data_IF_155558865195
#
_entry.id   IF_155558865195
#
_cell.length_a   1.000
_cell.length_b   1.000
_cell.length_c   1.000
_cell.angle_alpha   90.00
_cell.angle_beta   90.00
_cell.angle_gamma   90.00
#
_symmetry.space_group_name_H-M   'P 1'
#
loop_
_entity.id
_entity.type
_entity.pdbx_description
1 polymer ?
#
# COMPACT_ATOMS: atom_id res chain seq x y z
N UNK A 1 -1.31 -36.68 22.69
CA UNK A 1 -2.42 -36.00 21.06
C UNK A 1 -3.32 -35.44 21.87
N UNK A 2 -3.28 -34.55 23.33
CA UNK A 2 -3.94 -33.13 23.34
C UNK A 2 -3.24 -32.18 22.81
N UNK A 3 -1.99 -32.05 22.47
CA UNK A 3 -1.15 -31.31 21.91
C UNK A 3 -1.34 -30.56 21.14
N UNK A 4 -1.32 -31.77 19.87
CA UNK A 4 -1.69 -31.23 18.87
C UNK A 4 -3.06 -31.13 17.72
N UNK A 5 -3.56 -31.52 18.31
CA UNK A 5 -5.47 -31.23 18.21
C UNK A 5 -5.30 -29.62 18.74
N UNK A 6 -4.80 -29.38 19.64
CA UNK A 6 -4.95 -27.89 20.27
C UNK A 6 -4.09 -27.49 19.49
N UNK A 7 -3.27 -27.68 18.62
CA UNK A 7 -2.24 -27.06 17.51
C UNK A 7 -3.55 -26.43 16.40
N UNK A 8 -3.94 -27.45 15.96
CA UNK A 8 -4.45 -27.30 14.75
C UNK A 8 -6.04 -26.68 14.87
N UNK A 9 -6.53 -26.79 16.17
CA UNK A 9 -7.86 -25.95 16.61
C UNK A 9 -7.09 -24.90 16.88
N UNK A 10 -6.37 -24.78 17.45
CA UNK A 10 -5.63 -23.32 17.57
C UNK A 10 -5.54 -22.30 16.07
N UNK A 11 -5.07 -22.96 15.06
CA UNK A 11 -4.53 -22.47 13.92
C UNK A 11 -5.40 -21.99 13.11
N UNK A 12 -6.99 -23.11 13.64
CA UNK A 12 -8.51 -22.85 12.55
C UNK A 12 -8.79 -21.59 13.20
N UNK A 13 -8.57 -21.55 14.55
CA UNK A 13 -9.47 -20.73 15.20
C UNK A 13 -8.51 -19.09 15.12
N UNK A 14 -7.43 -19.07 14.75
CA UNK A 14 -6.40 -17.86 14.08
C UNK A 14 -6.89 -17.36 13.29
N UNK A 15 -6.41 -18.39 12.14
CA UNK A 15 -7.08 -17.78 10.51
C UNK A 15 -8.78 -17.76 10.69
N UNK A 16 -9.32 -18.22 11.30
CA UNK A 16 -10.89 -17.43 11.50
C UNK A 16 -11.11 -16.15 12.49
N UNK A 17 -10.12 -15.64 12.84
CA UNK A 17 -10.40 -14.24 13.86
C UNK A 17 -9.30 -13.60 12.90
N UNK A 18 -8.06 -14.26 11.94
CA UNK A 18 -8.10 -13.25 11.22
C UNK A 18 -8.81 -12.44 10.16
N UNK A 19 -9.51 -14.00 9.33
CA UNK A 19 -10.29 -13.30 8.32
C UNK A 19 -11.80 -12.43 8.78
N UNK A 20 -12.10 -12.96 10.22
CA UNK A 20 -13.13 -11.62 10.45
C UNK A 20 -12.40 -10.36 10.64
N UNK A 21 -11.34 -10.44 10.94
CA UNK A 21 -10.68 -8.61 11.28
C UNK A 21 -10.91 -8.13 10.08
N UNK A 22 -10.39 -9.33 8.92
CA UNK A 22 -10.11 -8.24 8.16
C UNK A 22 -11.22 -8.08 6.76
N UNK A 23 -12.21 -8.84 6.89
CA UNK A 23 -13.86 -8.69 6.35
C UNK A 23 -14.16 -7.25 7.50
N UNK A 24 -14.12 -7.07 8.84
CA UNK A 24 -14.68 -6.13 9.34
C UNK A 24 -13.81 -4.15 9.02
N UNK A 25 -12.53 -4.94 8.82
CA UNK A 25 -11.69 -3.40 8.19
C UNK A 25 -12.28 -3.33 6.57
N UNK A 26 -12.17 -4.53 5.74
CA UNK A 26 -12.52 -3.76 4.60
C UNK A 26 -14.34 -3.30 4.54
N UNK A 27 -15.14 -3.92 4.97
CA UNK A 27 -16.38 -3.02 5.43
C UNK A 27 -16.28 -1.74 6.13
N UNK A 28 -15.61 -1.70 7.19
CA UNK A 28 -15.32 -0.02 7.67
C UNK A 28 -14.95 0.90 6.86
N UNK A 29 -13.79 0.45 5.60
CA UNK A 29 -12.93 1.31 4.73
C UNK A 29 -14.33 1.47 3.48
N UNK A 30 -15.21 0.64 3.24
CA UNK A 30 -16.22 0.57 2.46
C UNK A 30 -17.28 1.73 2.54
N UNK A 31 -17.83 1.51 3.45
CA UNK A 31 -18.89 2.64 4.24
C UNK A 31 -18.30 3.38 4.55
N UNK A 32 -17.21 3.75 4.77
CA UNK A 32 -16.54 5.03 5.11
C UNK A 32 -17.24 6.10 4.12
N UNK A 33 -16.94 5.92 2.97
CA UNK A 33 -16.98 6.67 1.58
C UNK A 33 -15.89 6.89 1.16
N UNK A 34 -14.87 6.17 1.78
CA UNK A 34 -13.63 7.05 1.65
C UNK A 34 -13.40 7.92 -0.05
N UNK A 35 -14.01 7.11 -0.63
CA UNK A 35 -14.14 7.72 -2.87
C UNK A 35 -15.05 9.20 -2.43
N UNK A 36 -15.40 9.33 -1.47
CA UNK A 36 -15.99 10.75 -1.51
C UNK A 36 -15.12 12.07 -0.98
N UNK A 37 -13.82 11.61 0.33
CA UNK A 37 -12.73 12.21 0.50
C UNK A 37 -12.47 13.24 -0.32
N UNK A 38 -12.84 14.65 -0.71
CA UNK A 38 -12.43 15.61 -1.35
C UNK A 38 -11.04 15.94 -0.64
N UNK A 39 -9.61 15.73 -0.56
CA UNK A 39 -8.70 15.81 -0.48
C UNK A 39 -8.00 17.54 -0.55
N UNK A 40 -9.20 18.70 -1.10
CA UNK A 40 -9.32 19.85 -1.38
C UNK A 40 -7.84 20.99 -0.62
N UNK A 41 -8.35 20.43 0.65
CA UNK A 41 -7.38 21.38 1.69
C UNK A 41 -5.94 20.57 1.94
N UNK A 42 -5.83 19.13 2.18
CA UNK A 42 -5.42 18.56 2.61
C UNK A 42 -3.57 18.19 2.16
N UNK A 43 -3.97 17.80 0.74
CA UNK A 43 -2.63 17.71 -0.18
C UNK A 43 -1.80 19.02 -0.42
N UNK A 44 -1.89 19.99 -0.07
CA UNK A 44 -0.71 20.72 0.33
C UNK A 44 -0.02 21.11 1.66
N UNK A 45 -0.63 20.87 2.94
CA UNK A 45 -0.34 20.66 3.80
C UNK A 45 1.44 19.77 3.91
N UNK A 46 1.81 20.66 5.14
CA UNK A 46 3.09 19.77 5.73
C UNK A 46 2.43 18.80 6.18
N UNK A 47 1.83 18.57 6.54
CA UNK A 47 0.93 17.47 7.34
C UNK A 47 0.50 16.39 6.53
N UNK A 48 0.10 17.01 5.41
CA UNK A 48 -0.07 15.75 4.26
C UNK A 48 1.36 14.99 3.56
N UNK A 49 2.56 15.93 3.25
CA UNK A 49 3.62 15.45 3.27
C UNK A 49 4.41 14.28 4.31
N UNK A 50 4.33 14.99 5.56
CA UNK A 50 4.16 14.04 6.71
C UNK A 50 3.55 12.78 7.02
N UNK A 51 2.36 12.53 6.64
CA UNK A 51 1.02 11.47 6.64
C UNK A 51 1.94 10.51 5.10
N UNK A 52 2.34 11.36 4.16
CA UNK A 52 2.32 10.18 3.30
C UNK A 52 3.49 9.54 3.53
N UNK A 53 4.80 10.21 3.92
CA UNK A 53 5.90 9.18 4.35
C UNK A 53 5.43 8.51 5.25
N UNK A 54 4.88 8.60 6.59
CA UNK A 54 4.55 7.38 7.16
C UNK A 54 3.73 6.80 7.09
N UNK A 55 2.92 6.93 5.42
CA UNK A 55 2.08 5.74 4.57
C UNK A 55 2.98 4.76 4.22
N UNK A 56 4.53 5.74 3.47
CA UNK A 56 5.20 4.65 2.97
C UNK A 56 5.99 3.58 3.66
N UNK A 57 6.33 4.42 5.39
CA UNK A 57 6.77 3.62 6.46
C UNK A 57 5.86 2.17 6.55
N UNK A 58 5.04 2.55 7.11
CA UNK A 58 3.95 1.47 7.65
C UNK A 58 3.73 0.83 6.30
N UNK A 59 3.82 1.14 4.98
CA UNK A 59 3.37 0.09 3.95
C UNK A 59 4.57 -1.42 3.88
N UNK A 60 6.15 -0.44 4.53
CA UNK A 60 7.56 -1.47 3.96
C UNK A 60 7.18 -2.38 5.28
N UNK A 61 7.09 -1.51 6.49
CA UNK A 61 6.71 -2.74 7.80
C UNK A 61 6.01 -3.60 7.41
N UNK A 62 4.18 -3.27 7.14
CA UNK A 62 3.42 -3.89 6.45
C UNK A 62 3.79 -5.45 5.45
N UNK A 63 4.27 -5.28 5.04
CA UNK A 63 4.82 -6.35 3.68
C UNK A 63 6.02 -6.88 4.34
N UNK A 64 6.98 -6.45 4.99
CA UNK A 64 7.95 -7.03 5.80
C UNK A 64 7.83 -8.14 6.99
N UNK A 65 6.27 -7.26 7.52
CA UNK A 65 5.41 -8.17 8.82
C UNK A 65 4.95 -9.36 8.50
N UNK A 66 3.97 -8.74 7.37
CA UNK A 66 3.10 -10.34 6.23
C UNK A 66 4.09 -11.09 5.99
N UNK A 67 5.35 -10.93 5.30
CA UNK A 67 5.85 -11.84 4.75
C UNK A 67 6.28 -12.54 5.80
N UNK A 68 7.18 -12.24 6.63
CA UNK A 68 7.81 -12.90 7.83
C UNK A 68 6.76 -13.67 8.17
N UNK A 69 5.86 -13.01 8.79
CA UNK A 69 4.67 -14.44 9.42
C UNK A 69 4.27 -14.99 8.83
N UNK A 70 4.07 -15.01 7.42
CA UNK A 70 3.44 -16.43 6.97
C UNK A 70 5.04 -17.48 6.60
N UNK A 71 6.29 -16.72 6.46
CA UNK A 71 7.67 -17.05 6.19
C UNK A 71 7.52 -18.13 7.80
N UNK A 72 7.89 -17.43 8.53
CA UNK A 72 8.00 -18.32 9.67
C UNK A 72 6.86 -19.27 10.36
N UNK A 73 5.53 -19.07 9.70
CA UNK A 73 4.79 -20.51 9.93
C UNK A 73 5.18 -21.85 9.48
N UNK A 74 5.35 -21.16 7.77
CA UNK A 74 6.02 -22.64 7.11
C UNK A 74 7.18 -22.84 7.55
N UNK A 75 8.33 -22.25 7.53
CA UNK A 75 9.34 -23.13 8.06
C UNK A 75 9.19 -23.70 9.56
N UNK A 76 8.52 -23.46 10.25
CA UNK A 76 7.77 -23.90 11.62
C UNK A 76 7.52 -25.07 11.04
N UNK A 77 6.22 -25.52 10.44
CA UNK A 77 5.49 -26.75 9.59
C UNK A 77 6.89 -27.45 8.75
N UNK A 78 7.39 -26.82 8.29
CA UNK A 78 8.66 -27.63 7.75
C UNK A 78 9.52 -28.21 8.77
N UNK A 79 10.00 -27.66 9.80
CA UNK A 79 10.92 -28.03 10.38
C UNK A 79 10.16 -29.09 11.65
N UNK A 80 8.93 -28.89 11.86
CA UNK A 80 8.07 -29.66 12.45
C UNK A 80 8.15 -31.17 11.68
N UNK A 81 7.40 -31.40 10.71
CA UNK A 81 7.43 -32.25 9.90
C UNK A 81 8.74 -33.04 9.60
N UNK A 82 9.73 -32.31 9.48
CA UNK A 82 11.21 -32.98 9.02
C UNK A 82 11.46 -33.82 10.21
N UNK A 83 11.48 -33.05 11.61
CA UNK A 83 12.01 -33.85 12.40
C UNK A 83 10.98 -34.97 12.88
N UNK A 84 10.04 -34.91 12.67
CA UNK A 84 8.72 -36.21 13.21
C UNK A 84 9.21 -36.79 11.96
N UNK A 85 9.60 -36.96 10.36
CA UNK A 85 9.92 -38.07 9.61
C UNK A 85 11.05 -39.20 10.11
N UNK A 86 11.71 -38.37 10.88
CA UNK A 86 13.00 -38.89 11.00
C UNK A 86 12.58 -40.08 12.49
N UNK A 87 11.64 -40.33 12.80
CA UNK A 87 10.99 -41.04 14.18
C UNK A 87 10.84 -42.02 13.26
N UNK A 88 10.12 -41.85 11.69
CA UNK A 88 9.56 -42.78 10.81
C UNK A 88 10.07 -43.98 10.39
N UNK A 89 11.64 -44.20 10.65
CA UNK A 89 12.47 -44.76 9.68
C UNK A 89 12.94 -45.80 10.90
N UNK A 90 11.85 -46.93 10.99
CA UNK A 90 12.22 -48.56 10.74
C UNK A 90 11.02 -49.23 10.70
N UNK A 91 10.25 -50.17 9.84
CA UNK A 91 11.40 -50.81 9.01
C UNK A 91 10.66 -51.06 7.50
N UNK A 92 11.56 -50.82 6.30
CA UNK A 92 11.19 -51.32 5.04
C UNK A 92 9.58 -51.09 4.01
N UNK A 93 9.51 -49.96 3.82
CA UNK A 93 8.88 -50.01 2.80
C UNK A 93 9.49 -49.01 1.73
N UNK A 94 10.16 -49.86 0.54
CA UNK A 94 11.05 -49.49 -0.48
C UNK A 94 9.51 -48.35 -1.34
N UNK A 95 10.19 -47.19 -1.37
CA UNK A 95 9.43 -46.46 -2.44
C UNK A 95 9.66 -46.96 -3.78
N UNK A 96 8.68 -47.99 -4.09
CA UNK A 96 8.61 -48.51 -5.30
C UNK A 96 8.45 -47.15 -6.09
N UNK A 97 8.84 -46.81 -6.70
CA UNK A 97 8.77 -45.84 -7.85
C UNK A 97 8.44 -46.40 -9.24
N UNK A 98 7.31 -46.64 -9.12
CA UNK A 98 6.69 -46.87 -10.34
C UNK A 98 6.68 -45.84 -11.37
N UNK A 99 6.55 -46.18 -12.59
CA UNK A 99 6.84 -45.19 -13.44
C UNK A 99 5.82 -44.26 -13.53
N UNK A 100 4.74 -44.51 -13.12
CA UNK A 100 3.80 -43.86 -12.46
C UNK A 100 4.05 -42.12 -11.36
N UNK A 101 4.37 -42.43 -10.60
CA UNK A 101 5.34 -41.62 -9.94
C UNK A 101 4.89 -42.34 -8.78
N UNK A 102 5.30 -41.46 -7.53
CA UNK A 102 5.64 -41.67 -6.23
C UNK A 102 3.97 -41.41 -5.66
N UNK A 103 3.85 -43.00 -5.08
CA UNK A 103 2.14 -42.96 -4.62
C UNK A 103 1.95 -42.18 -3.56
N UNK A 104 0.56 -41.61 -3.43
CA UNK A 104 -0.04 -40.52 -2.24
C UNK A 104 0.95 -40.98 -1.17
N UNK A 105 1.06 -40.59 -0.18
CA UNK A 105 1.26 -40.43 1.73
C UNK A 105 -0.02 -41.13 1.94
N UNK A 106 0.22 -42.41 2.53
CA UNK A 106 -0.80 -43.03 2.92
C UNK A 106 -0.13 -43.78 4.69
N UNK A 107 -0.96 -42.83 5.59
CA UNK A 107 -0.56 -42.97 6.99
C UNK A 107 -0.35 -44.34 7.38
N UNK A 108 -1.38 -44.68 6.83
CA UNK A 108 -1.54 -46.44 7.14
C UNK A 108 -0.66 -47.24 7.03
N UNK A 109 -0.32 -47.18 5.78
CA UNK A 109 1.21 -47.87 5.06
C UNK A 109 2.30 -47.55 5.92
N UNK A 110 2.27 -46.16 6.70
CA UNK A 110 3.93 -45.92 7.01
C UNK A 110 3.85 -46.03 8.82
N UNK A 111 2.49 -46.62 9.23
CA UNK A 111 2.72 -46.78 10.72
C UNK A 111 2.74 -45.57 11.18
N UNK A 112 2.55 -44.33 10.55
CA UNK A 112 2.78 -42.73 11.23
C UNK A 112 2.13 -42.58 11.82
N UNK A 113 2.56 -41.89 13.12
CA UNK A 113 1.55 -41.70 14.33
C UNK A 113 0.46 -40.53 13.95
N UNK A 114 0.33 -40.35 14.90
CA UNK A 114 -1.14 -39.23 14.45
C UNK A 114 -0.62 -37.74 14.26
N UNK A 115 0.16 -37.47 15.33
CA UNK A 115 1.44 -36.33 15.00
C UNK A 115 2.46 -35.90 13.75
N UNK A 116 2.63 -37.28 12.86
CA UNK A 116 2.86 -36.84 11.46
C UNK A 116 2.29 -36.93 10.65
N UNK A 117 1.11 -37.24 10.86
CA UNK A 117 -0.25 -36.96 9.78
C UNK A 117 -0.62 -35.81 9.87
N UNK A 118 -0.98 -35.39 10.54
CA UNK A 118 -1.75 -33.82 11.25
C UNK A 118 -0.04 -32.68 11.02
N UNK A 119 1.02 -33.13 11.18
CA UNK A 119 1.86 -31.74 10.80
C UNK A 119 2.53 -32.19 9.19
N UNK A 120 2.17 -33.28 8.50
CA UNK A 120 2.23 -33.63 7.12
C UNK A 120 1.27 -32.63 6.46
N UNK A 121 -0.16 -33.02 6.76
CA UNK A 121 -1.02 -32.65 6.42
C UNK A 121 -1.24 -30.89 6.79
N UNK A 122 -0.60 -30.13 7.56
CA UNK A 122 -0.61 -28.73 7.91
C UNK A 122 0.69 -28.38 6.69
N UNK A 123 1.89 -29.36 6.45
CA UNK A 123 2.73 -28.57 5.75
C UNK A 123 2.51 -28.70 4.08
N UNK A 124 1.40 -29.40 3.49
CA UNK A 124 0.84 -29.59 2.46
C UNK A 124 -0.31 -28.03 2.27
N UNK A 125 -0.81 -27.98 3.49
CA UNK A 125 -2.35 -27.08 3.23
C UNK A 125 -1.03 -25.84 3.41
N UNK A 126 -0.40 -25.21 4.34
CA UNK A 126 0.20 -23.67 4.38
C UNK A 126 1.04 -23.92 2.54
N UNK A 127 2.04 -24.52 1.96
CA UNK A 127 2.41 -24.63 0.63
C UNK A 127 1.40 -24.12 -0.50
N UNK A 128 0.12 -24.69 -0.36
CA UNK A 128 -1.05 -24.75 -1.21
C UNK A 128 -1.72 -23.32 -1.04
N UNK A 129 -1.37 -22.23 -0.22
CA UNK A 129 -2.08 -21.07 -0.24
C UNK A 129 -0.74 -19.92 0.03
N UNK A 130 -0.82 -19.03 -1.82
CA UNK A 130 0.25 -18.13 -1.81
C UNK A 130 -0.20 -16.92 -1.39
N UNK A 131 0.61 -16.74 -0.61
CA UNK A 131 1.20 -15.20 -0.16
C UNK A 131 1.29 -14.01 -1.19
N UNK A 132 1.94 -14.31 -2.13
CA UNK A 132 2.55 -13.68 -3.43
C UNK A 132 1.61 -12.50 -4.25
N UNK A 133 0.43 -12.74 -4.03
CA UNK A 133 -0.87 -12.11 -4.53
C UNK A 133 -0.95 -10.96 -3.68
N UNK A 134 -1.15 -11.36 -2.12
CA UNK A 134 -1.24 -10.33 -1.66
C UNK A 134 0.24 -9.16 -1.24
N UNK A 135 1.48 -9.69 -1.19
CA UNK A 135 2.58 -9.05 -1.12
C UNK A 135 2.51 -8.26 -2.44
N UNK A 136 2.44 -8.77 -3.42
CA UNK A 136 2.55 -7.82 -4.90
C UNK A 136 1.26 -6.89 -4.53
N UNK A 137 0.16 -6.98 -3.91
CA UNK A 137 -1.18 -5.74 -3.90
C UNK A 137 -0.36 -4.80 -2.37
N UNK A 138 0.39 -5.54 -1.77
CA UNK A 138 1.34 -4.17 -1.07
C UNK A 138 2.36 -3.63 -1.70
N UNK A 139 2.91 -4.38 -2.18
CA UNK A 139 4.04 -3.17 -3.14
C UNK A 139 3.74 -2.25 -4.03
N UNK A 140 2.27 -3.05 -5.05
CA UNK A 140 1.95 -2.05 -6.16
C UNK A 140 1.45 -1.06 -5.25
N UNK A 141 0.51 -0.62 -4.10
CA UNK A 141 0.10 0.43 -3.30
C UNK A 141 1.48 1.45 -3.15
N UNK A 142 2.48 0.71 -1.93
CA UNK A 142 3.54 1.20 -2.12
C UNK A 142 4.05 2.19 -2.88
N UNK A 143 3.96 1.48 -4.81
CA UNK A 143 4.50 2.31 -5.61
C UNK A 143 3.33 3.53 -5.80
N UNK A 144 2.34 3.41 -5.60
CA UNK A 144 0.81 4.76 -5.82
C UNK A 144 1.57 5.88 -4.82
N UNK A 145 1.62 5.11 -3.66
CA UNK A 145 2.01 6.32 -2.21
C UNK A 145 3.31 7.18 -3.02
N UNK A 146 4.31 6.09 -3.40
CA UNK A 146 5.66 7.01 -3.93
C UNK A 146 5.29 7.73 -5.39
N UNK A 147 4.59 6.88 -6.12
CA UNK A 147 4.63 8.39 -6.95
C UNK A 147 3.67 9.76 -6.39
N UNK A 148 2.73 9.38 -5.69
CA UNK A 148 2.11 10.62 -4.97
C UNK A 148 2.97 11.08 -4.51
N UNK A 149 3.77 10.94 -3.78
CA UNK A 149 4.96 11.90 -2.77
C UNK A 149 6.01 12.64 -3.94
N UNK A 150 5.92 12.30 -5.18
CA UNK A 150 7.04 12.74 -6.19
C UNK A 150 5.85 14.00 -6.72
N UNK A 151 4.73 13.92 -6.99
CA UNK A 151 3.75 14.59 -7.20
C UNK A 151 3.74 15.89 -5.89
N UNK A 152 3.90 15.56 -4.59
CA UNK A 152 4.18 16.35 -3.86
C UNK A 152 5.05 17.22 -3.86
N UNK A 153 6.14 16.68 -4.05
CA UNK A 153 7.75 17.31 -4.00
C UNK A 153 7.74 18.50 -5.43
N UNK A 154 7.17 18.04 -6.57
CA UNK A 154 6.85 18.62 -7.80
C UNK A 154 6.33 19.97 -7.48
N UNK A 155 4.75 19.20 -6.70
CA UNK A 155 3.77 20.87 -6.20
C UNK A 155 4.71 22.25 -5.49
N UNK A 156 5.41 21.60 -4.22
CA UNK A 156 5.61 22.47 -3.73
C UNK A 156 7.60 22.71 -4.49
N UNK A 157 8.02 22.04 -4.93
CA UNK A 157 8.75 23.26 -6.27
C UNK A 157 8.33 24.37 -7.13
N UNK A 158 7.20 23.87 -7.33
CA UNK A 158 6.46 24.56 -8.31
C UNK A 158 5.83 26.08 -8.02
N UNK A 159 5.19 25.34 -6.34
CA UNK A 159 5.10 26.38 -5.44
C UNK A 159 5.81 27.43 -5.15
N UNK A 160 7.20 27.45 -5.11
CA UNK A 160 8.37 28.05 -4.52
C UNK A 160 8.28 29.35 -5.60
N UNK A 161 8.55 28.89 -7.02
CA UNK A 161 8.62 29.48 -8.17
C UNK A 161 7.65 30.33 -8.60
N UNK A 162 6.41 29.70 -8.54
CA UNK A 162 5.17 30.55 -8.67
C UNK A 162 5.16 31.89 -7.65
N UNK A 163 5.23 31.60 -5.85
CA UNK A 163 5.78 32.09 -4.57
C UNK A 163 6.82 33.50 -5.20
N UNK A 164 7.98 33.12 -5.83
CA UNK A 164 9.18 33.47 -6.07
C UNK A 164 9.03 34.43 -7.31
N UNK A 165 8.11 34.30 -8.18
CA UNK A 165 8.06 35.07 -9.61
C UNK A 165 7.03 36.35 -8.79
N UNK A 166 5.62 35.72 -8.29
CA UNK A 166 5.25 37.00 -8.08
C UNK A 166 5.32 37.69 -6.89
N UNK A 167 6.57 37.35 -5.73
CA UNK A 167 7.33 38.26 -4.71
C UNK A 167 8.15 39.53 -5.84
N UNK A 168 8.44 39.00 -6.98
CA UNK A 168 9.31 39.68 -7.48
C UNK A 168 8.59 40.88 -8.47
N UNK A 169 7.92 40.36 -9.02
CA UNK A 169 6.67 41.01 -10.25
C UNK A 169 5.62 42.62 -8.77
N UNK A 170 5.87 41.86 -7.83
CA UNK A 170 4.94 42.53 -6.33
C UNK A 170 6.25 43.32 -5.89
N UNK A 171 7.47 43.32 -5.99
CA UNK A 171 8.61 44.39 -5.66
C UNK A 171 8.93 45.24 -6.89
N UNK A 172 8.76 44.92 -8.12
CA UNK A 172 9.29 45.83 -9.14
C UNK A 172 7.76 46.62 -9.49
N UNK A 173 6.53 46.15 -9.73
CA UNK A 173 5.37 47.38 -9.37
C UNK A 173 5.43 48.42 -8.08
N UNK A 174 5.85 47.61 -7.15
CA UNK A 174 5.96 49.04 -5.89
C UNK A 174 6.75 49.87 -6.32
N UNK A 175 7.92 49.24 -7.01
CA UNK A 175 9.00 50.84 -7.36
C UNK A 175 8.26 51.14 -8.54
N UNK A 176 8.11 50.34 -9.31
CA UNK A 176 7.53 51.49 -10.35
C UNK A 176 6.26 52.91 -10.60
N UNK A 177 5.89 52.13 -9.82
CA UNK A 177 4.70 52.36 -8.46
C UNK A 177 4.90 54.01 -8.08
N UNK A 178 5.93 53.85 -7.43
CA UNK A 178 6.55 54.94 -6.69
C UNK A 178 7.25 56.27 -7.99
N UNK A 179 8.29 55.40 -8.76
CA UNK A 179 8.88 55.84 -10.15
C UNK A 179 7.59 57.12 -10.50
N UNK A 180 6.39 56.33 -10.81
CA UNK A 180 5.59 57.08 -11.85
C UNK A 180 4.48 58.51 -11.27
N UNK A 181 4.74 58.24 -9.15
CA UNK A 181 4.02 58.90 -8.95
C UNK A 181 2.41 58.55 -8.45
N UNK A 182 2.54 57.26 -8.81
CA UNK A 182 1.18 56.55 -8.92
C UNK A 182 0.38 56.62 -7.13
N UNK A 183 -0.84 56.51 -7.00
CA UNK A 183 -1.70 56.54 -5.67
C UNK A 183 -1.78 55.25 -5.49
N UNK A 184 -2.68 54.67 -6.24
CA UNK A 184 -3.14 53.23 -6.32
C UNK A 184 -2.68 51.77 -6.94
N UNK A 185 -2.77 50.80 -6.57
CA UNK A 185 -2.71 49.82 -7.11
C UNK A 185 -3.49 49.60 -8.91
N UNK A 186 -4.70 50.33 -8.35
CA UNK A 186 -4.93 50.25 -10.11
C UNK A 186 -4.61 51.19 -11.05
N UNK A 187 -4.19 52.59 -10.77
CA UNK A 187 -3.29 53.57 -11.92
C UNK A 187 -2.63 52.88 -12.41
N UNK A 188 -1.44 51.53 -11.55
CA UNK A 188 -0.67 50.85 -12.36
C UNK A 188 -1.17 50.30 -13.63
N UNK A 189 -2.49 49.37 -12.67
CA UNK A 189 -2.82 48.55 -14.06
C UNK A 189 -3.24 48.98 -15.51
N UNK A 190 -4.27 50.79 -14.84
CA UNK A 190 -4.24 51.85 -16.15
C UNK A 190 -2.58 51.55 -16.56
N UNK A 191 -1.61 51.98 -16.38
CA UNK A 191 -0.50 52.37 -17.01
C UNK A 191 -0.21 51.12 -17.79
N UNK A 192 -0.32 49.65 -17.21
CA UNK A 192 0.08 48.75 -18.05
C UNK A 192 -0.75 48.38 -19.34
N UNK A 193 -2.51 48.70 -19.29
CA UNK A 193 -3.36 48.78 -20.39
C UNK A 193 -3.20 49.80 -21.17
N UNK A 194 -2.12 50.88 -20.97
CA UNK A 194 -2.18 52.57 -21.85
C UNK A 194 -0.92 52.33 -22.99
N UNK A 195 -1.34 51.67 -24.16
CA UNK A 195 -0.31 51.86 -25.44
C UNK A 195 0.71 53.36 -25.14
N UNK A 196 0.48 54.51 -24.65
CA UNK A 196 1.80 55.33 -25.12
C UNK A 196 2.60 54.94 -23.73
N UNK A 197 2.57 54.54 -22.93
CA UNK A 197 3.78 53.50 -21.88
C UNK A 197 4.16 52.39 -22.84
N UNK A 198 3.73 51.79 -23.82
CA UNK A 198 4.48 50.63 -24.54
C UNK A 198 5.48 50.90 -24.76
N UNK A 199 6.48 52.12 -24.80
CA UNK A 199 7.78 52.16 -25.20
C UNK A 199 8.51 52.53 -24.07
N UNK A 200 8.41 52.53 -22.59
CA UNK A 200 9.15 53.00 -21.22
C UNK A 200 9.40 51.06 -21.32
N UNK A 201 10.65 51.05 -21.39
CA UNK A 201 11.48 49.60 -20.89
C UNK A 201 11.14 49.29 -19.28
N UNK A 202 10.47 50.28 -18.55
CA UNK A 202 10.35 49.94 -17.42
C UNK A 202 9.04 49.60 -16.94
N UNK A 203 7.89 49.56 -18.25
CA UNK A 203 6.71 49.12 -17.99
C UNK A 203 6.92 47.76 -18.99
N UNK A 204 7.76 47.46 -20.13
CA UNK A 204 8.15 46.61 -20.85
C UNK A 204 8.31 45.05 -19.99
N UNK A 205 9.16 45.52 -19.20
CA UNK A 205 9.99 44.54 -18.29
C UNK A 205 8.77 44.41 -16.86
N UNK A 206 8.11 44.85 -16.28
CA UNK A 206 7.50 44.92 -15.59
C UNK A 206 5.87 43.44 -16.36
N UNK A 207 5.79 44.14 -17.33
CA UNK A 207 4.78 42.67 -18.32
C UNK A 207 5.10 41.97 -18.50
N UNK A 208 6.77 41.91 -18.78
CA UNK A 208 7.49 40.25 -18.77
C UNK A 208 7.34 39.76 -17.30
N UNK A 209 7.16 40.06 -16.29
CA UNK A 209 7.31 40.01 -15.46
C UNK A 209 6.14 39.44 -14.88
N UNK A 210 4.97 39.72 -15.13
CA UNK A 210 3.33 39.59 -14.89
C UNK A 210 3.18 38.49 -16.07
N UNK A 211 3.69 38.38 -16.94
CA UNK A 211 3.47 37.06 -18.31
C UNK A 211 4.00 35.59 -17.03
N UNK A 212 5.58 36.02 -16.52
CA UNK A 212 6.12 34.98 -15.68
C UNK A 212 5.17 34.57 -14.72
N UNK A 213 5.18 35.37 -14.03
CA UNK A 213 3.85 35.00 -12.84
C UNK A 213 3.08 34.84 -12.92
N UNK A 214 2.06 34.72 -14.14
CA UNK A 214 0.89 34.17 -14.50
C UNK A 214 1.35 32.65 -15.42
N UNK A 215 2.25 33.08 -16.24
CA UNK A 215 2.82 31.16 -16.37
C UNK A 215 2.90 29.83 -15.01
N UNK A 216 3.82 30.71 -14.21
CA UNK A 216 3.86 30.04 -12.99
C UNK A 216 3.17 29.25 -12.20
N UNK A 217 1.88 30.34 -12.26
CA UNK A 217 1.38 30.51 -11.35
C UNK A 217 -0.43 29.08 -12.09
N UNK A 218 0.01 29.34 -13.63
CA UNK A 218 -0.79 28.43 -14.15
C UNK A 218 -0.37 27.02 -14.07
N UNK A 219 0.95 26.95 -13.99
CA UNK A 219 1.57 25.52 -13.75
C UNK A 219 1.54 24.99 -12.89
N UNK A 220 1.25 26.07 -11.67
CA UNK A 220 1.17 25.24 -9.98
C UNK A 220 -0.10 24.68 -10.21
N UNK A 221 -1.22 25.79 -10.44
CA UNK A 221 -2.28 25.52 -10.53
C UNK A 221 -2.93 23.72 -11.22
N UNK A 222 -2.27 23.89 -12.31
CA UNK A 222 -2.29 22.48 -12.56
C UNK A 222 -2.09 20.96 -12.04
N UNK A 223 -0.50 21.37 -11.52
CA UNK A 223 0.12 20.55 -10.57
C UNK A 223 -0.56 20.31 -9.30
N UNK A 224 -1.03 21.26 -9.02
CA UNK A 224 -2.46 21.10 -7.97
C UNK A 224 -3.38 20.23 -7.81
N UNK A 225 -4.37 20.48 -9.49
CA UNK A 225 -5.35 19.97 -9.66
C UNK A 225 -4.67 17.86 -9.88
N UNK A 226 -3.68 18.19 -10.56
CA UNK A 226 -3.19 16.42 -10.40
C UNK A 226 -2.93 15.83 -8.81
N UNK A 227 -2.47 16.60 -8.45
CA UNK A 227 -1.72 16.22 -6.48
C UNK A 227 -3.09 15.58 -5.66
N UNK A 228 -4.21 17.04 -6.20
CA UNK A 228 -5.49 16.65 -5.74
C UNK A 228 -5.95 15.47 -6.20
N UNK A 229 -5.73 14.72 -7.61
CA UNK A 229 -7.18 13.34 -7.72
C UNK A 229 -6.08 12.35 -7.52
N UNK A 230 -4.74 12.84 -7.41
CA UNK A 230 -3.64 11.78 -7.12
C UNK A 230 -4.07 11.37 -5.40
N UNK A 231 -4.46 12.40 -4.62
CA UNK A 231 -4.63 12.15 -3.01
C UNK A 231 -5.91 11.45 -3.08
N UNK A 232 -6.98 11.94 -3.74
CA UNK A 232 -8.05 11.31 -3.65
C UNK A 232 -8.39 9.93 -4.17
N UNK A 233 -7.28 9.29 -5.07
CA UNK A 233 -7.64 8.50 -5.47
C UNK A 233 -6.68 7.02 -4.81
N UNK A 234 -5.42 7.44 -4.39
CA UNK A 234 -4.41 6.72 -3.42
C UNK A 234 -4.99 5.79 -2.82
N UNK A 235 -5.69 6.55 -1.58
CA UNK A 235 -6.43 5.25 -0.72
C UNK A 235 -7.35 4.14 -1.12
N UNK A 236 -8.14 4.73 -1.77
CA UNK A 236 -9.38 3.67 -2.81
C UNK A 236 -8.87 2.65 -3.80
N UNK A 237 -7.71 3.36 -4.98
CA UNK A 237 -7.06 2.12 -5.14
C UNK A 237 -5.88 1.45 -5.12
N UNK A 238 -5.04 1.65 -3.75
CA UNK A 238 -4.22 1.17 -3.53
C UNK A 238 -4.67 0.36 -2.08
N UNK A 239 -5.09 0.72 -0.79
CA UNK A 239 -5.69 -0.06 -0.04
C UNK A 239 -6.79 -1.01 -0.15
N UNK A 240 -7.90 -0.86 -0.56
CA UNK A 240 -9.01 -1.49 -0.80
C UNK A 240 -8.54 -2.75 -1.26
N UNK A 241 -8.13 -2.54 -3.13
CA UNK A 241 -7.31 -4.40 -2.96
C UNK A 241 -6.23 -5.01 -2.35
N UNK A 242 -5.62 -4.37 -1.29
CA UNK A 242 -4.80 -5.09 -0.44
C UNK A 242 -5.43 -5.96 0.22
N UNK A 243 -6.75 -5.10 1.25
CA UNK A 243 -7.44 -5.98 2.30
C UNK A 243 -8.41 -6.95 1.20
N UNK A 244 -9.15 -6.55 -0.05
CA UNK A 244 -9.66 -8.02 -0.18
C UNK A 244 -8.63 -9.02 -0.66
N UNK A 245 -6.92 -8.75 -1.07
CA UNK A 245 -6.58 -9.78 -1.25
C UNK A 245 -5.96 -10.65 0.42
N UNK A 246 -5.98 -9.84 1.14
CA UNK A 246 -5.78 -10.35 2.51
C UNK A 246 -7.02 -11.08 3.21
N UNK A 247 -8.40 -10.91 2.78
CA UNK A 247 -9.37 -11.34 3.09
C UNK A 247 -9.10 -12.93 2.54
N UNK A 248 -9.46 -12.31 0.98
CA UNK A 248 -9.31 -13.77 0.14
C UNK A 248 -7.88 -15.00 0.54
N UNK A 249 -6.95 -14.64 0.84
CA UNK A 249 -6.04 -15.32 1.73
C UNK A 249 -6.41 -16.17 2.61
N UNK A 250 -6.98 -14.89 3.58
CA UNK A 250 -7.64 -15.74 5.17
C UNK A 250 -8.69 -17.01 4.85
N UNK A 251 -9.53 -16.40 3.91
CA UNK A 251 -10.36 -17.23 3.75
C UNK A 251 -10.34 -18.68 2.74
N UNK A 252 -9.14 -18.35 1.98
CA UNK A 252 -8.50 -19.70 1.52
C UNK A 252 -7.65 -20.65 2.64
N UNK A 253 -6.76 -19.78 3.71
CA UNK A 253 -6.16 -21.20 4.65
C UNK A 253 -7.56 -21.00 5.45
N UNK A 254 -8.31 -20.65 5.80
CA UNK A 254 -9.57 -21.24 7.05
C UNK A 254 -10.34 -22.53 5.94
N UNK A 255 -10.59 -22.26 4.88
CA UNK A 255 -10.89 -23.24 3.39
C UNK A 255 -9.70 -24.85 3.78
N UNK A 256 -8.30 -24.60 3.89
CA UNK A 256 -7.82 -25.51 3.76
C UNK A 256 -7.15 -25.66 4.73
N UNK A 257 -7.13 -24.90 6.08
CA UNK A 257 -7.09 -25.56 7.54
C UNK A 257 -8.31 -26.56 8.18
N UNK A 258 -9.30 -27.02 7.50
CA UNK A 258 -10.60 -27.35 7.46
C UNK A 258 -10.22 -29.15 7.40
N UNK A 259 -9.80 -28.58 6.30
CA UNK A 259 -9.17 -30.45 5.48
C UNK A 259 -8.47 -31.17 6.59
N UNK A 260 -7.62 -30.63 7.31
CA UNK A 260 -6.41 -31.42 7.94
C UNK A 260 -7.37 -32.24 8.57
N UNK A 261 -6.70 -33.77 8.55
CA UNK A 261 -6.78 -34.88 9.04
C UNK A 261 -7.27 -35.42 10.22
N UNK A 262 -8.65 -34.71 11.13
CA UNK A 262 -8.83 -34.82 12.75
C UNK A 262 -8.85 -36.08 13.40
N UNK A 263 -8.71 -37.14 12.35
CA UNK A 263 -9.30 -38.63 12.98
C UNK A 263 -8.06 -39.55 13.74
N UNK A 264 -8.22 -39.38 14.67
CA UNK A 264 -7.69 -40.15 15.82
C UNK A 264 -8.50 -40.33 17.27
N UNK A 265 -9.55 -40.21 17.04
CA UNK A 265 -10.76 -39.51 18.45
C UNK A 265 -11.44 -40.35 18.42
N UNK A 266 -11.75 -41.59 17.69
CA UNK A 266 -13.18 -42.66 17.57
C UNK A 266 -12.34 -44.10 18.43
N UNK A 267 -12.50 -44.13 19.62
CA UNK A 267 -11.64 -45.28 19.90
C UNK A 267 -13.26 -45.49 20.79
N UNK A 268 -14.03 -46.39 20.44
CA UNK A 268 -15.33 -47.14 20.85
C UNK A 268 -16.31 -46.39 20.19
#
# INVERSE_FOLDING_TARGET
MNTICCLECRLRRMWKAVLLCHEKQLSAIQDSKMHLIKAVTISQSNAAAVATVELERELAKWYRCFNKWISSQRSYAEALNGWLRKWLTEPEVQEENTPDGAPPFSPGKLGAPPVFVISNDWLQVIEMVSKNEVLKTIDQFSKLVHEYKKTQEKEHRQKRKADHASRDYNKRRKVLQRELGLSTSLDMVAVMENTHHSHDNRVIELEKMSRKKDEEKTKHDEIVKHAHLAASATLPVGLVPVLHQIVSFSQENVQKYTSIRTRGARVH
#
